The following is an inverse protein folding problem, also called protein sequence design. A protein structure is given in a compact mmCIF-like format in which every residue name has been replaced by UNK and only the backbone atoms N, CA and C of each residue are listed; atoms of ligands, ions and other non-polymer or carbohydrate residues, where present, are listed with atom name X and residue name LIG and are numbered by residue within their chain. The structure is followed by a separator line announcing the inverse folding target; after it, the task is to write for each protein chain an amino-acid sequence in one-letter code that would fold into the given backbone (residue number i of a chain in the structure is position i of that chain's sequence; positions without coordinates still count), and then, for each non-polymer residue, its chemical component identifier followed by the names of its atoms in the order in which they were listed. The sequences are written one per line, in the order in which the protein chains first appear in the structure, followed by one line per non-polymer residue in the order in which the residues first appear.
data_IF_404916755108
#
_entry.id   IF_404916755108
#
_cell.length_a   1.000
_cell.length_b   1.000
_cell.length_c   1.000
_cell.angle_alpha   90.00
_cell.angle_beta   90.00
_cell.angle_gamma   90.00
#
_symmetry.space_group_name_H-M   'P 1'
#
loop_
_entity.id
_entity.type
_entity.pdbx_description
1 polymer ?
#
# COMPACT_ATOMS: atom_id res chain seq x y z
N UNK A 1 -18.54 40.39 36.28
CA UNK A 1 -18.61 40.61 34.70
C UNK A 1 -17.68 39.53 33.90
N UNK A 2 -17.19 38.40 34.21
CA UNK A 2 -16.15 37.15 34.05
C UNK A 2 -15.70 36.93 32.88
N UNK A 3 -14.93 36.80 31.94
CA UNK A 3 -14.90 36.69 30.62
C UNK A 3 -14.60 35.12 30.37
N UNK A 4 -15.31 34.62 29.74
CA UNK A 4 -14.82 33.09 29.80
C UNK A 4 -14.38 32.81 28.57
N UNK A 5 -12.93 32.52 28.88
CA UNK A 5 -12.31 31.70 27.90
C UNK A 5 -12.49 30.64 27.15
N UNK A 6 -12.81 30.87 25.56
CA UNK A 6 -13.30 29.75 24.32
C UNK A 6 -11.71 29.30 23.66
N UNK A 7 -11.80 27.94 24.05
CA UNK A 7 -11.10 27.40 23.98
C UNK A 7 -11.13 26.88 22.61
N UNK A 8 -10.40 27.58 21.72
CA UNK A 8 -10.77 27.06 20.00
C UNK A 8 -10.18 26.12 19.84
N UNK A 9 -10.71 24.88 19.54
CA UNK A 9 -9.87 23.60 18.74
C UNK A 9 -9.39 24.34 17.60
N UNK A 10 -8.00 23.82 17.58
CA UNK A 10 -7.01 24.43 16.44
C UNK A 10 -7.81 23.64 15.16
N UNK A 11 -8.11 23.61 14.12
CA UNK A 11 -8.60 23.53 13.14
C UNK A 11 -7.11 23.07 12.21
N UNK A 12 -6.85 21.56 11.83
CA UNK A 12 -5.89 21.60 10.98
C UNK A 12 -5.31 22.17 9.76
N UNK A 13 -5.09 23.03 10.17
CA UNK A 13 -4.38 24.16 8.76
C UNK A 13 -3.19 23.49 8.17
N UNK A 14 -3.53 22.89 6.84
CA UNK A 14 -2.05 22.40 6.06
C UNK A 14 -0.47 22.87 6.24
N UNK A 15 -0.71 23.66 6.74
CA UNK A 15 0.43 24.64 6.90
C UNK A 15 0.51 25.48 8.02
N UNK A 16 1.41 25.30 9.31
CA UNK A 16 1.45 25.76 10.11
C UNK A 16 2.02 27.12 10.22
N UNK A 17 1.81 28.08 11.02
CA UNK A 17 1.21 29.67 10.73
C UNK A 17 2.73 30.32 11.17
N UNK A 18 3.83 28.89 11.57
CA UNK A 18 5.22 29.62 11.80
C UNK A 18 6.21 28.92 10.45
N UNK A 19 5.39 27.61 9.44
CA UNK A 19 5.97 28.00 8.34
C UNK A 19 6.88 28.94 7.39
N UNK A 20 7.67 29.55 7.27
CA UNK A 20 8.83 30.33 6.65
C UNK A 20 9.37 28.97 5.26
N UNK A 21 9.07 29.36 4.45
CA UNK A 21 9.55 28.45 3.10
C UNK A 21 11.05 29.83 2.98
N UNK A 22 12.13 29.34 3.30
CA UNK A 22 13.61 29.93 2.92
C UNK A 22 13.34 29.88 1.24
N UNK A 23 12.81 30.55 0.48
CA UNK A 23 13.09 31.01 -0.52
C UNK A 23 14.03 31.65 -1.10
N UNK A 24 15.81 31.37 -1.27
CA UNK A 24 16.15 31.87 -1.75
C UNK A 24 16.49 32.22 -2.96
N UNK A 25 16.44 33.67 -3.38
CA UNK A 25 16.22 33.47 -4.83
C UNK A 25 17.17 33.30 -5.93
N UNK A 26 18.26 33.16 -5.28
CA UNK A 26 19.58 32.82 -6.20
C UNK A 26 19.91 31.40 -6.41
N UNK A 27 18.74 30.08 -5.48
CA UNK A 27 18.78 28.97 -5.44
C UNK A 27 17.84 28.33 -6.62
N UNK A 28 18.17 28.33 -8.05
CA UNK A 28 16.77 27.14 -8.66
C UNK A 28 16.65 26.05 -8.12
N UNK A 29 14.95 26.35 -8.09
CA UNK A 29 14.93 24.52 -7.41
C UNK A 29 15.22 23.58 -7.76
N UNK A 30 16.04 22.11 -7.02
CA UNK A 30 16.52 21.17 -7.85
C UNK A 30 15.16 20.49 -7.47
N UNK A 31 15.69 19.30 -8.58
CA UNK A 31 14.17 18.36 -7.99
C UNK A 31 15.30 16.99 -7.29
N UNK A 32 15.16 16.76 -6.38
CA UNK A 32 15.63 15.43 -5.70
C UNK A 32 14.93 14.40 -5.60
N UNK A 33 16.09 13.01 -6.54
CA UNK A 33 15.03 11.35 -5.82
C UNK A 33 15.16 11.48 -4.82
N UNK A 34 14.08 10.26 -4.60
CA UNK A 34 13.48 9.58 -2.91
C UNK A 34 14.58 8.88 -2.61
N UNK A 35 15.80 8.52 -3.04
CA UNK A 35 17.17 7.91 -2.49
C UNK A 35 17.79 9.00 -2.22
N UNK A 36 18.06 9.93 -3.04
CA UNK A 36 18.75 11.42 -1.93
C UNK A 36 18.06 12.25 -0.99
N UNK A 37 16.98 12.04 -0.81
CA UNK A 37 16.29 12.75 0.10
C UNK A 37 16.68 11.54 1.39
N UNK A 38 15.95 10.04 0.74
CA UNK A 38 16.47 9.39 1.87
C UNK A 38 18.11 9.57 2.52
N UNK A 39 18.75 9.72 1.90
CA UNK A 39 20.33 9.54 2.32
C UNK A 39 21.04 10.84 2.77
N UNK A 40 19.89 12.11 2.72
CA UNK A 40 20.08 13.08 3.23
C UNK A 40 19.21 13.65 4.79
N UNK A 41 18.46 12.66 4.64
CA UNK A 41 17.91 11.97 5.77
C UNK A 41 18.88 11.78 7.16
N UNK A 42 19.40 10.09 6.84
CA UNK A 42 20.02 9.28 7.44
C UNK A 42 21.66 10.44 7.83
N UNK A 43 21.89 11.62 6.98
CA UNK A 43 23.10 11.72 7.44
C UNK A 43 22.74 13.30 8.49
N UNK A 44 21.55 13.54 8.60
CA UNK A 44 21.15 14.62 9.35
C UNK A 44 21.01 14.03 11.04
N UNK A 45 21.37 14.67 11.74
CA UNK A 45 20.73 14.49 13.40
C UNK A 45 19.60 14.90 14.05
N UNK A 46 18.67 14.16 13.81
CA UNK A 46 16.64 14.67 13.59
C UNK A 46 16.57 14.25 15.35
N UNK A 47 15.59 15.14 15.81
CA UNK A 47 15.19 14.72 16.68
C UNK A 47 14.12 13.33 16.73
N UNK A 48 14.05 12.72 17.95
CA UNK A 48 13.36 11.50 17.39
C UNK A 48 11.83 11.24 16.79
N UNK A 49 11.51 12.81 17.53
CA UNK A 49 9.76 12.65 16.94
C UNK A 49 9.60 13.07 15.43
N UNK A 50 10.01 13.24 14.95
CA UNK A 50 10.74 13.79 13.26
C UNK A 50 10.48 12.63 12.12
N UNK A 51 8.98 12.77 11.68
CA UNK A 51 8.53 11.67 10.54
C UNK A 51 9.43 11.86 9.65
N UNK A 52 10.49 10.71 8.83
CA UNK A 52 10.79 10.05 8.22
C UNK A 52 10.13 10.21 6.96
N UNK A 53 10.42 10.61 5.57
CA UNK A 53 10.27 10.05 4.21
C UNK A 53 10.30 8.54 3.94
N UNK A 54 11.17 7.51 4.85
CA UNK A 54 10.83 6.35 4.88
C UNK A 54 10.21 5.61 6.04
N UNK A 55 9.32 6.86 6.39
CA UNK A 55 8.24 6.27 7.78
C UNK A 55 6.98 5.71 6.68
N UNK A 56 6.68 6.95 5.78
CA UNK A 56 5.70 6.99 5.19
C UNK A 56 5.03 5.96 4.32
N UNK A 57 3.96 5.07 4.63
CA UNK A 57 3.70 3.91 3.81
C UNK A 57 2.62 4.64 3.07
N UNK A 58 2.15 3.49 1.96
CA UNK A 58 0.81 4.01 1.43
C UNK A 58 -0.22 3.48 2.23
N UNK A 59 -1.37 4.41 2.13
CA UNK A 59 -2.57 3.60 2.71
C UNK A 59 -3.05 2.22 2.11
N UNK A 60 -4.08 1.73 2.60
CA UNK A 60 -4.23 0.30 2.07
C UNK A 60 -5.12 0.88 0.68
N UNK A 61 -5.67 -0.28 -0.44
CA UNK A 61 -6.48 -0.07 -1.18
C UNK A 61 -8.04 0.06 -0.58
N UNK A 62 -8.96 0.77 -0.92
CA UNK A 62 -10.08 0.78 -0.72
C UNK A 62 -11.12 0.15 -1.71
N UNK A 63 -10.26 0.09 -2.66
CA UNK A 63 -11.23 -0.64 -3.77
C UNK A 63 -10.86 -2.41 -3.69
N UNK A 64 -12.23 -2.68 -3.70
CA UNK A 64 -11.17 -4.26 -3.68
C UNK A 64 -11.27 -5.22 -5.05
N UNK A 65 -10.34 -5.92 -4.71
CA UNK A 65 -9.02 -6.81 -5.60
C UNK A 65 -10.26 -7.40 -6.56
N UNK A 66 -10.41 -6.76 -7.86
CA UNK A 66 -11.13 -7.91 -9.25
C UNK A 66 -9.97 -9.84 -8.95
N UNK A 67 -11.28 -10.29 -9.23
CA UNK A 67 -10.75 -11.53 -9.55
C UNK A 67 -10.61 -12.72 -10.50
N UNK A 68 -9.66 -13.26 -11.17
CA UNK A 68 -9.61 -13.55 -11.95
C UNK A 68 -9.13 -15.13 -12.07
N UNK A 69 -9.16 -15.59 -13.17
CA UNK A 69 -8.57 -17.57 -12.86
C UNK A 69 -7.60 -17.29 -12.93
N UNK A 70 -7.40 -18.35 -12.30
CA UNK A 70 -5.50 -18.70 -11.93
C UNK A 70 -5.37 -19.40 -13.26
N UNK A 71 -5.92 -20.03 -14.21
CA UNK A 71 -5.71 -20.80 -15.09
C UNK A 71 -5.87 -20.12 -16.19
N UNK A 72 -6.36 -19.07 -16.78
CA UNK A 72 -6.94 -18.30 -17.86
C UNK A 72 -6.47 -16.57 -18.09
N UNK A 73 -6.92 -16.08 -16.68
CA UNK A 73 -6.45 -14.87 -16.64
C UNK A 73 -8.16 -14.21 -16.74
N UNK A 74 -9.41 -14.92 -17.08
CA UNK A 74 -10.47 -14.16 -17.42
C UNK A 74 -11.19 -14.06 -15.85
N UNK A 75 -12.40 -13.48 -16.21
CA UNK A 75 -12.39 -12.65 -15.25
C UNK A 75 -13.29 -14.11 -14.35
N UNK A 76 -13.13 -14.16 -13.10
CA UNK A 76 -13.68 -15.86 -12.23
C UNK A 76 -14.17 -14.91 -10.87
N UNK A 77 -15.74 -15.46 -11.35
CA UNK A 77 -16.42 -15.45 -9.97
C UNK A 77 -16.90 -16.42 -8.95
N UNK A 78 -15.88 -17.63 -9.51
CA UNK A 78 -15.86 -18.75 -8.48
C UNK A 78 -13.96 -19.00 -7.74
N UNK A 79 -14.89 -20.06 -6.61
CA UNK A 79 -12.98 -20.09 -6.14
C UNK A 79 -13.77 -21.50 -5.17
N UNK A 80 -12.53 -22.53 -5.79
CA UNK A 80 -12.46 -24.01 -5.09
C UNK A 80 -12.78 -24.04 -3.71
N UNK A 81 -13.24 -24.63 -2.99
CA UNK A 81 -12.54 -24.28 -1.59
C UNK A 81 -11.88 -25.69 -1.22
N UNK A 82 -11.43 -26.55 -1.96
CA UNK A 82 -10.47 -27.34 -1.26
C UNK A 82 -8.90 -27.15 -1.97
N UNK A 83 -8.92 -26.59 -3.11
CA UNK A 83 -7.76 -25.85 -3.31
C UNK A 83 -7.53 -24.26 -3.40
N UNK A 84 -8.73 -23.37 -2.87
CA UNK A 84 -8.50 -21.99 -3.26
C UNK A 84 -8.39 -21.39 -4.38
N UNK A 85 -8.38 -22.30 -5.64
CA UNK A 85 -7.90 -21.83 -6.75
C UNK A 85 -9.34 -21.21 -7.88
N UNK A 86 -8.78 -20.23 -8.65
CA UNK A 86 -10.30 -18.87 -8.76
C UNK A 86 -10.27 -19.86 -10.72
N UNK A 87 -11.68 -19.74 -10.89
CA UNK A 87 -11.68 -20.19 -12.12
C UNK A 87 -12.86 -19.72 -12.50
N UNK A 88 -13.35 -19.35 -14.09
CA UNK A 88 -14.42 -18.87 -14.46
C UNK A 88 -15.46 -19.78 -15.18
N UNK A 89 -14.33 -21.03 -15.88
CA UNK A 89 -16.08 -21.79 -16.20
C UNK A 89 -15.91 -23.47 -15.70
N UNK A 90 -17.00 -24.12 -15.80
CA UNK A 90 -16.42 -25.39 -15.66
C UNK A 90 -15.71 -26.43 -16.12
N UNK A 91 -15.49 -25.83 -17.14
CA UNK A 91 -14.05 -26.86 -18.06
C UNK A 91 -12.88 -26.75 -17.23
N UNK A 92 -12.75 -25.03 -16.61
CA UNK A 92 -11.43 -24.75 -15.81
C UNK A 92 -11.63 -25.44 -14.67
N UNK A 93 -12.92 -25.76 -14.13
CA UNK A 93 -13.26 -26.59 -12.60
C UNK A 93 -12.33 -27.90 -12.80
N UNK A 94 -13.03 -28.61 -14.12
CA UNK A 94 -12.36 -29.87 -14.34
C UNK A 94 -11.28 -30.31 -14.93
N UNK A 95 -10.40 -29.13 -15.23
CA UNK A 95 -8.71 -29.86 -15.22
C UNK A 95 -8.45 -29.13 -13.76
N UNK A 96 -8.78 -28.14 -12.84
CA UNK A 96 -8.56 -27.90 -11.68
C UNK A 96 -8.46 -29.06 -10.39
N UNK A 97 -9.62 -29.77 -10.88
CA UNK A 97 -9.94 -31.30 -9.83
C UNK A 97 -8.69 -32.36 -9.84
N UNK A 98 -8.35 -32.22 -11.43
CA UNK A 98 -7.21 -33.14 -11.91
C UNK A 98 -5.87 -32.49 -11.57
N UNK A 99 -5.78 -31.26 -11.08
CA UNK A 99 -4.35 -30.76 -10.98
C UNK A 99 -3.46 -31.55 -9.60
N UNK A 100 -2.31 -32.11 -9.49
CA UNK A 100 -1.35 -32.32 -8.47
C UNK A 100 -1.51 -31.15 -7.77
N UNK A 101 -1.15 -31.33 -6.25
CA UNK A 101 -1.30 -30.01 -5.27
C UNK A 101 -0.22 -29.71 -5.23
N UNK A 102 1.19 -30.03 -5.91
CA UNK A 102 2.85 -29.15 -6.45
C UNK A 102 2.17 -27.61 -6.77
N UNK A 103 1.46 -28.61 -8.73
CA UNK A 103 0.94 -27.59 -9.15
C UNK A 103 0.12 -26.24 -8.71
N UNK A 104 -0.88 -27.16 -8.03
CA UNK A 104 -2.04 -25.82 -7.45
C UNK A 104 -1.28 -25.25 -6.27
N UNK A 105 -0.44 -25.41 -5.40
CA UNK A 105 1.02 -24.72 -4.84
C UNK A 105 1.31 -23.75 -5.46
N UNK A 106 2.06 -23.80 -6.71
CA UNK A 106 2.73 -23.27 -7.87
C UNK A 106 1.74 -21.78 -7.79
N UNK A 107 0.68 -22.22 -8.54
CA UNK A 107 -0.31 -21.06 -9.23
C UNK A 107 -0.51 -19.92 -7.55
N UNK A 108 -0.93 -20.34 -6.69
CA UNK A 108 -1.36 -19.85 -5.58
C UNK A 108 -0.02 -18.74 -4.80
N UNK A 109 0.99 -19.53 -5.26
CA UNK A 109 2.27 -18.64 -5.37
C UNK A 109 2.69 -17.53 -5.78
N UNK A 110 1.95 -17.83 -7.21
CA UNK A 110 2.36 -16.77 -8.06
C UNK A 110 1.15 -15.53 -7.96
N UNK A 111 -0.35 -15.89 -7.65
CA UNK A 111 -0.97 -15.18 -6.94
C UNK A 111 -0.43 -14.61 -6.20
N UNK A 112 0.40 -14.41 -5.15
CA UNK A 112 1.02 -14.13 -4.02
C UNK A 112 0.02 -14.59 -2.44
N UNK A 113 -0.44 -15.80 -2.55
CA UNK A 113 -1.49 -16.43 -1.67
C UNK A 113 -0.26 -17.16 -0.68
N UNK A 114 -0.12 -17.03 0.06
CA UNK A 114 0.51 -18.05 1.07
C UNK A 114 -0.21 -19.40 1.53
N UNK A 115 0.04 -20.63 0.64
CA UNK A 115 -0.62 -21.58 0.92
C UNK A 115 -0.28 -21.60 2.65
N UNK A 116 -0.61 -21.31 3.33
CA UNK A 116 -1.04 -22.42 4.95
C UNK A 116 -1.40 -23.62 4.52
N UNK A 117 -1.32 -24.67 3.94
CA UNK A 117 -1.44 -25.99 3.87
C UNK A 117 -1.85 -26.14 5.35
N UNK A 118 -2.84 -25.90 6.43
CA UNK A 118 -2.91 -26.10 7.31
C UNK A 118 -3.36 -28.11 7.74
#
# INVERSE_FOLDING_TARGET
MSTEEVKTEPKPVFKVASFQQNKNPNKKRAWKSLKQIITSERALPWPEDVIHYSSINAPPSFKPAEKFSDLSGLHAPYTDPQTRLRFANKEEYATLTDLPMDITAGYLALRGATSIVG
#
